data_IF_643893137791
#
_entry.id   IF_643893137791
#
_cell.length_a   1.000
_cell.length_b   1.000
_cell.length_c   1.000
_cell.angle_alpha   90.00
_cell.angle_beta   90.00
_cell.angle_gamma   90.00
#
_symmetry.space_group_name_H-M   'P 1'
#
loop_
_entity.id
_entity.type
_entity.pdbx_description
1 polymer ?
#
# COMPACT_ATOMS: atom_id res chain seq x y z
N UNK A 1 7.97 2.25 14.83
CA UNK A 1 7.53 3.07 13.79
C UNK A 1 6.22 2.78 13.46
N UNK A 2 5.49 1.45 13.42
CA UNK A 2 4.36 0.82 12.36
C UNK A 2 2.85 1.32 13.86
N UNK A 3 3.35 0.98 15.01
CA UNK A 3 2.60 1.22 16.37
C UNK A 3 2.83 3.00 16.31
N UNK A 4 3.66 3.35 16.50
CA UNK A 4 2.97 4.75 16.30
C UNK A 4 1.90 5.50 15.21
N UNK A 5 1.86 5.42 14.29
CA UNK A 5 0.64 5.32 13.32
C UNK A 5 -0.46 5.28 13.72
N UNK A 6 -0.66 3.84 14.48
CA UNK A 6 -1.54 3.50 14.92
C UNK A 6 -1.76 3.75 16.21
N UNK A 7 -1.09 4.47 17.16
CA UNK A 7 -1.08 5.39 17.78
C UNK A 7 -1.64 6.75 17.29
N UNK A 8 -0.78 7.28 16.85
CA UNK A 8 -1.25 8.68 16.72
C UNK A 8 -2.60 9.24 15.47
N UNK A 9 -3.41 7.77 14.91
CA UNK A 9 -4.62 8.06 14.65
C UNK A 9 -5.18 8.29 15.34
N UNK A 10 -5.26 7.39 16.67
CA UNK A 10 -6.82 7.30 17.82
C UNK A 10 -6.03 8.25 18.39
N UNK A 11 -4.92 8.85 19.21
CA UNK A 11 -4.21 9.87 20.22
C UNK A 11 -4.92 11.11 19.81
N UNK A 12 -6.01 11.55 21.22
CA UNK A 12 -6.86 13.04 21.06
C UNK A 12 -6.07 13.44 22.15
N UNK A 13 -4.61 13.52 22.71
CA UNK A 13 -3.98 13.94 23.79
C UNK A 13 -3.50 15.22 23.32
N UNK A 14 -3.47 16.44 23.59
CA UNK A 14 -2.25 17.57 23.19
C UNK A 14 -1.10 17.85 23.53
N UNK A 15 -0.92 16.88 24.85
CA UNK A 15 0.33 17.17 25.34
C UNK A 15 0.62 15.72 24.94
N UNK A 16 0.27 14.61 24.20
CA UNK A 16 1.06 13.45 24.18
C UNK A 16 2.77 12.93 24.58
N UNK A 17 3.09 12.20 25.56
CA UNK A 17 4.82 12.04 25.56
C UNK A 17 5.30 10.92 25.36
N UNK A 18 4.00 10.40 24.17
CA UNK A 18 4.29 8.76 23.15
C UNK A 18 5.59 9.51 22.14
N UNK A 19 6.62 9.40 21.99
CA UNK A 19 7.85 9.81 21.19
C UNK A 19 7.03 9.96 19.90
N UNK A 20 7.16 11.64 19.08
CA UNK A 20 7.16 11.49 17.95
C UNK A 20 5.43 11.58 17.53
N UNK A 21 4.91 11.42 18.79
CA UNK A 21 2.99 11.82 18.39
C UNK A 21 2.56 12.95 17.58
N UNK A 22 3.37 13.56 17.97
CA UNK A 22 2.71 15.43 17.94
C UNK A 22 3.00 15.51 16.27
N UNK A 23 4.22 15.20 16.20
CA UNK A 23 4.62 15.39 14.64
C UNK A 23 4.34 14.68 13.86
N UNK A 24 4.07 13.44 14.12
CA UNK A 24 2.71 12.42 13.20
C UNK A 24 1.56 13.02 12.57
N UNK A 25 0.88 13.24 14.20
CA UNK A 25 -0.83 13.88 13.85
C UNK A 25 -0.39 14.93 12.64
N UNK A 26 0.84 15.66 13.17
CA UNK A 26 1.15 17.40 12.33
C UNK A 26 0.81 16.76 10.68
N UNK A 27 1.47 15.52 10.70
CA UNK A 27 1.52 15.16 9.26
C UNK A 27 0.23 14.31 8.45
N UNK A 28 -0.45 13.64 9.04
CA UNK A 28 -1.97 13.45 8.92
C UNK A 28 -2.94 14.80 8.82
N UNK A 29 -2.66 15.69 9.87
CA UNK A 29 -3.70 17.16 9.25
C UNK A 29 -3.17 17.72 8.35
N UNK A 30 -1.74 17.70 8.09
CA UNK A 30 -1.35 18.20 6.37
C UNK A 30 -1.77 18.00 5.11
N UNK A 31 -1.74 16.38 5.43
CA UNK A 31 -2.10 15.34 4.72
C UNK A 31 -3.52 15.44 3.83
N UNK A 32 -4.72 15.97 5.13
CA UNK A 32 -6.21 15.98 5.00
C UNK A 32 -6.43 17.42 3.87
N UNK A 33 -5.66 18.37 4.67
CA UNK A 33 -5.74 20.01 3.41
C UNK A 33 -4.64 20.48 2.59
N UNK A 34 -3.66 19.82 2.84
CA UNK A 34 -2.77 19.97 1.24
C UNK A 34 -3.65 19.54 0.18
N UNK A 35 -3.60 20.80 -0.74
CA UNK A 35 -4.11 20.72 -2.20
C UNK A 35 -2.75 20.46 -2.86
N UNK A 36 -1.63 20.74 -2.82
CA UNK A 36 -0.62 19.95 -3.91
C UNK A 36 -0.59 18.70 -3.41
N UNK A 37 -0.79 18.14 -2.78
CA UNK A 37 -0.85 16.56 -2.38
C UNK A 37 0.88 15.88 -3.03
N UNK A 38 0.81 14.74 -2.75
CA UNK A 38 2.10 13.91 -3.54
C UNK A 38 2.37 13.73 -4.67
N UNK A 39 1.30 14.07 -5.55
CA UNK A 39 1.64 13.96 -7.12
C UNK A 39 1.87 15.17 -7.43
N UNK A 40 0.98 16.42 -6.67
CA UNK A 40 1.93 17.75 -7.15
C UNK A 40 3.17 18.24 -6.77
N UNK A 41 3.77 17.01 -6.05
CA UNK A 41 5.22 17.44 -5.44
C UNK A 41 5.28 17.57 -4.03
N UNK A 42 4.35 17.60 -3.21
CA UNK A 42 4.42 18.37 -1.93
C UNK A 42 5.07 16.74 -0.93
N UNK A 43 6.91 17.34 -0.20
CA UNK A 43 7.37 17.12 0.68
C UNK A 43 6.54 15.71 1.48
N UNK A 44 6.11 16.41 2.46
CA UNK A 44 5.18 16.10 3.78
C UNK A 44 4.24 15.25 3.26
N UNK A 45 3.66 15.38 1.67
CA UNK A 45 2.56 14.61 1.83
C UNK A 45 3.17 12.99 1.21
N UNK A 46 4.20 13.29 0.42
CA UNK A 46 5.39 12.04 -0.19
C UNK A 46 6.02 11.45 1.52
N UNK A 47 6.28 11.67 2.01
CA UNK A 47 6.23 11.25 3.45
C UNK A 47 5.73 10.88 4.29
N UNK A 48 4.20 11.48 4.37
CA UNK A 48 3.41 10.43 4.75
C UNK A 48 2.40 9.46 3.80
N UNK A 49 2.68 9.49 2.74
CA UNK A 49 2.36 8.31 1.68
C UNK A 49 3.48 7.37 2.29
N UNK A 50 4.49 7.22 2.21
CA UNK A 50 5.75 6.65 2.51
C UNK A 50 5.34 5.65 3.81
N UNK A 51 4.94 6.45 4.79
CA UNK A 51 4.91 5.99 6.34
C UNK A 51 3.56 4.86 5.87
N UNK A 52 2.37 5.23 5.34
CA UNK A 52 1.35 4.49 5.28
C UNK A 52 1.53 3.50 4.70
N UNK A 53 2.25 3.39 3.03
CA UNK A 53 2.44 2.36 2.22
C UNK A 53 3.80 1.30 3.32
N UNK A 54 4.54 1.62 3.94
CA UNK A 54 5.07 0.42 5.10
C UNK A 54 3.88 0.13 6.11
N UNK A 55 2.85 1.07 6.22
CA UNK A 55 2.21 0.16 7.04
C UNK A 55 1.01 -0.84 6.62
N UNK A 56 0.78 -0.05 5.85
CA UNK A 56 -0.28 -1.09 4.93
C UNK A 56 0.18 -2.61 4.36
N UNK A 57 1.39 -2.64 4.13
CA UNK A 57 2.15 -4.09 3.64
C UNK A 57 2.26 -4.92 5.05
N UNK A 58 2.47 -4.39 6.02
CA UNK A 58 2.38 -5.29 7.37
C UNK A 58 1.44 -5.45 8.08
N UNK A 59 0.48 -4.30 7.77
CA UNK A 59 -0.94 -4.32 8.75
C UNK A 59 -1.85 -5.28 8.17
N UNK A 60 -2.30 -6.43 9.33
CA UNK A 60 -3.35 -7.37 9.65
C UNK A 60 -4.63 -7.37 9.80
N UNK A 61 -4.74 -6.28 10.47
CA UNK A 61 -6.05 -5.80 10.86
C UNK A 61 -6.87 -5.37 9.73
N UNK A 62 -8.46 -6.12 9.57
CA UNK A 62 -9.25 -5.96 9.35
C UNK A 62 -9.79 -4.55 9.11
N UNK A 63 -10.02 -3.85 9.94
CA UNK A 63 -10.29 -2.68 10.82
C UNK A 63 -9.42 -1.67 11.30
N UNK A 64 -8.83 -1.24 10.18
CA UNK A 64 -7.86 -0.47 10.55
C UNK A 64 -7.77 1.13 10.60
N UNK A 65 -7.81 1.78 12.20
CA UNK A 65 -8.06 2.56 12.23
C UNK A 65 -7.16 3.75 11.49
N UNK A 66 -5.68 3.35 10.81
CA UNK A 66 -4.66 4.53 10.43
C UNK A 66 -5.42 4.34 9.03
N UNK A 67 -5.29 6.13 8.90
CA UNK A 67 -5.71 7.23 7.72
C UNK A 67 -5.39 6.08 6.28
N UNK A 68 -6.16 5.86 5.15
CA UNK A 68 -5.95 5.40 4.18
C UNK A 68 -5.23 4.41 3.98
N UNK A 69 -5.03 3.17 5.07
CA UNK A 69 -4.59 2.12 4.89
C UNK A 69 -5.56 1.14 4.36
N UNK A 70 -7.16 0.85 4.77
CA UNK A 70 -8.12 0.29 3.74
C UNK A 70 -7.83 -0.04 2.11
N UNK A 71 -7.56 1.39 2.18
CA UNK A 71 -7.69 1.53 0.30
C UNK A 71 -6.00 1.35 -0.27
N UNK A 72 -5.06 1.43 0.62
CA UNK A 72 -3.65 1.46 -0.10
C UNK A 72 -3.56 -0.62 0.31
N UNK A 73 -4.11 -1.08 1.29
CA UNK A 73 -4.07 -2.39 1.42
C UNK A 73 -4.97 -3.09 0.28
N UNK A 74 -6.24 -2.29 -0.13
CA UNK A 74 -7.08 -2.91 -1.49
C UNK A 74 -6.72 -2.86 -3.07
N UNK A 75 -5.59 -1.62 -3.07
CA UNK A 75 -4.79 -1.23 -3.99
C UNK A 75 -3.56 -2.36 -4.17
N UNK A 76 -2.75 -2.65 -3.07
CA UNK A 76 -1.75 -3.30 -3.15
C UNK A 76 -2.24 -4.89 -3.77
N UNK A 77 -3.55 -5.58 -2.87
CA UNK A 77 -3.98 -6.57 -3.34
C UNK A 77 -4.73 -6.65 -4.77
N UNK A 78 -5.21 -5.71 -5.72
CA UNK A 78 -5.20 -5.09 -6.73
C UNK A 78 -4.31 -5.77 -7.46
N UNK A 79 -2.65 -5.13 -7.53
CA UNK A 79 -1.77 -5.04 -8.16
C UNK A 79 -1.25 -6.23 -8.03
N UNK A 80 -1.10 -7.06 -7.17
CA UNK A 80 -1.04 -8.77 -6.85
C UNK A 80 -1.98 -9.14 -7.32
N UNK A 81 -3.06 -9.74 -7.44
CA UNK A 81 -4.12 -9.90 -8.09
C UNK A 81 -3.94 -10.18 -9.79
N UNK A 82 -3.16 -8.96 -10.22
CA UNK A 82 -3.43 -8.64 -11.26
C UNK A 82 -1.94 -8.93 -11.95
N UNK A 83 -0.55 -8.99 -11.26
CA UNK A 83 0.66 -9.60 -11.71
C UNK A 83 0.22 -11.09 -11.58
N UNK A 84 -0.61 -11.84 -10.80
CA UNK A 84 -0.65 -13.14 -10.58
C UNK A 84 -1.61 -13.64 -11.75
N UNK A 85 -2.40 -13.07 -12.42
CA UNK A 85 -3.54 -13.42 -13.66
C UNK A 85 -2.42 -13.36 -15.25
N UNK A 86 -1.45 -12.24 -14.81
CA UNK A 86 -0.68 -12.35 -16.17
C UNK A 86 0.34 -13.56 -15.68
N UNK A 87 0.78 -13.15 -14.77
CA UNK A 87 2.02 -14.72 -14.71
C UNK A 87 1.12 -15.96 -15.48
N UNK A 88 -0.14 -16.39 -14.71
CA UNK A 88 -0.91 -17.63 -14.83
C UNK A 88 -1.02 -17.87 -16.25
N UNK A 89 -1.26 -16.42 -16.96
CA UNK A 89 -1.62 -16.26 -18.51
C UNK A 89 -0.41 -16.80 -19.56
N UNK A 90 0.71 -16.18 -18.80
CA UNK A 90 2.00 -16.62 -19.92
C UNK A 90 2.58 -17.80 -19.59
N UNK A 91 2.54 -18.32 -18.53
CA UNK A 91 2.71 -19.83 -18.36
C UNK A 91 1.90 -20.76 -19.14
N UNK A 92 0.37 -20.18 -19.18
CA UNK A 92 -0.63 -21.25 -19.79
C UNK A 92 -0.16 -21.18 -21.33
N UNK A 93 -0.29 -19.69 -21.75
CA UNK A 93 0.49 -19.56 -23.51
C UNK A 93 1.92 -20.21 -23.33
N UNK A 94 2.61 -20.70 -22.29
CA UNK A 94 4.37 -21.47 -22.70
C UNK A 94 3.81 -23.24 -22.56
N UNK A 95 2.85 -22.69 -22.69
CA UNK A 95 2.50 -24.89 -22.40
C UNK A 95 1.97 -25.24 -23.47
N UNK A 96 0.99 -24.16 -23.91
CA UNK A 96 0.17 -24.46 -25.49
C UNK A 96 1.26 -24.47 -26.18
N UNK A 97 2.03 -23.41 -26.36
CA UNK A 97 2.83 -23.75 -27.37
C UNK A 97 3.81 -24.95 -27.18
N UNK A 98 4.36 -24.88 -26.45
CA UNK A 98 5.11 -26.11 -26.04
C UNK A 98 4.19 -27.70 -26.71
N UNK A 99 2.89 -27.80 -26.40
CA UNK A 99 2.19 -28.78 -26.68
C UNK A 99 1.65 -28.77 -28.19
N UNK A 100 1.86 -27.85 -29.19
CA UNK A 100 1.66 -27.68 -30.37
C UNK A 100 3.27 -27.90 -31.23
N UNK A 101 4.60 -27.47 -30.52
CA UNK A 101 5.97 -28.28 -30.78
C UNK A 101 5.71 -29.46 -31.27
N UNK A 102 5.33 -30.16 -30.13
CA UNK A 102 5.37 -31.79 -29.79
C UNK A 102 4.44 -32.14 -31.18
N UNK A 103 3.36 -31.65 -31.28
CA UNK A 103 2.41 -32.21 -32.06
C UNK A 103 2.81 -31.96 -33.53
N UNK A 104 3.74 -31.09 -33.99
CA UNK A 104 4.27 -31.27 -34.83
C UNK A 104 4.99 -31.71 -35.39
N UNK A 105 6.17 -32.02 -34.70
CA UNK A 105 7.33 -32.91 -34.25
C UNK A 105 6.87 -34.44 -34.58
N UNK A 106 5.65 -34.57 -34.36
CA UNK A 106 5.27 -35.87 -34.01
C UNK A 106 4.14 -36.64 -35.21
N UNK A 107 4.12 -35.60 -36.85
CA UNK A 107 3.51 -35.87 -37.87
C UNK A 107 4.39 -35.79 -38.90
#
# INVERSE_FOLDING_TARGET
>A
MLDLLVHASQCRSAHCQYPNCRKVKGLFRHGMHCKTRASGGCVLCKKMWYLLQLHARACKESECHVPRCRDLKEHLRRLQQQSDSRRRAAVMEMMRQRAAEVANNAG
#
